data_IF_844639782510
#
_entry.id   IF_844639782510
#
_cell.length_a   1.000
_cell.length_b   1.000
_cell.length_c   1.000
_cell.angle_alpha   90.00
_cell.angle_beta   90.00
_cell.angle_gamma   90.00
#
_symmetry.space_group_name_H-M   'P 1'
#
loop_
_entity.id
_entity.type
_entity.pdbx_description
1 polymer ?
#
# COMPACT_ATOMS: atom_id res chain seq x y z
N UNK A 1 10.34 -8.00 0.08
CA UNK A 1 11.21 -7.24 0.44
C UNK A 1 10.99 -6.47 1.30
N UNK A 2 11.63 -5.89 2.26
CA UNK A 2 10.89 -5.59 3.68
C UNK A 2 9.73 -3.86 3.63
N UNK A 3 8.89 -4.34 4.25
CA UNK A 3 8.18 -3.30 4.35
C UNK A 3 8.41 -2.49 5.60
N UNK A 4 9.64 -2.54 5.96
CA UNK A 4 10.39 -1.83 6.90
C UNK A 4 11.12 -0.33 6.57
N UNK A 5 11.12 -0.08 4.82
CA UNK A 5 11.88 1.19 4.28
C UNK A 5 10.55 2.35 4.11
N UNK A 6 9.27 1.56 4.56
CA UNK A 6 8.23 2.64 4.04
C UNK A 6 7.73 3.60 4.69
N UNK A 7 8.47 3.10 5.53
CA UNK A 7 7.73 4.49 6.86
C UNK A 7 9.04 4.06 8.24
N UNK A 8 9.14 5.95 8.60
CA UNK A 8 10.34 6.18 9.65
C UNK A 8 9.39 6.57 10.80
N UNK A 9 9.57 6.52 11.77
CA UNK A 9 9.40 6.48 13.25
C UNK A 9 10.81 7.96 14.11
N UNK A 10 10.14 8.46 14.22
CA UNK A 10 11.04 9.33 14.84
C UNK A 10 11.13 8.96 16.32
N UNK A 11 12.17 8.52 17.19
CA UNK A 11 12.04 8.63 18.27
C UNK A 11 11.49 9.65 19.72
N UNK A 12 12.28 10.28 18.83
CA UNK A 12 12.27 11.99 20.23
C UNK A 12 10.87 12.46 20.42
N UNK A 13 9.93 12.48 19.59
CA UNK A 13 8.43 12.96 19.70
C UNK A 13 7.46 11.52 19.19
N UNK A 14 7.88 10.83 18.65
CA UNK A 14 6.92 9.59 18.12
C UNK A 14 6.00 10.42 16.82
N UNK A 15 6.89 10.68 16.02
CA UNK A 15 6.75 11.47 14.49
C UNK A 15 6.58 10.92 13.96
N UNK A 16 5.58 9.90 13.39
CA UNK A 16 5.38 8.84 12.01
C UNK A 16 5.50 9.54 10.38
N UNK A 17 6.42 9.56 9.98
CA UNK A 17 6.37 10.31 8.92
C UNK A 17 6.51 8.76 7.33
N UNK A 18 6.50 9.22 6.26
CA UNK A 18 6.70 8.39 4.81
C UNK A 18 8.01 8.23 4.33
N UNK A 19 8.67 7.65 4.18
CA UNK A 19 10.19 7.37 4.33
C UNK A 19 10.42 7.44 2.63
N UNK A 20 9.69 6.71 1.75
CA UNK A 20 9.42 6.29 0.01
C UNK A 20 8.42 6.47 -0.23
N UNK A 21 8.27 6.21 -1.85
CA UNK A 21 7.22 6.73 -2.27
C UNK A 21 6.27 5.10 -2.03
N UNK A 22 5.09 5.18 -1.32
CA UNK A 22 4.10 4.24 -1.42
C UNK A 22 3.22 4.16 -2.61
N UNK A 23 3.65 2.89 -3.45
CA UNK A 23 2.85 2.23 -4.77
C UNK A 23 1.97 1.36 -4.26
N UNK A 24 0.72 1.87 -3.94
CA UNK A 24 -0.58 0.45 -3.75
C UNK A 24 -0.92 -0.77 -4.54
N UNK A 25 -0.32 -0.68 -6.03
CA UNK A 25 -0.61 -1.16 -6.79
C UNK A 25 0.47 -2.21 -6.64
N UNK A 26 1.87 -2.03 -6.29
CA UNK A 26 2.89 -2.77 -5.84
C UNK A 26 2.59 -3.56 -4.38
N UNK A 27 2.58 -2.90 -3.63
CA UNK A 27 2.31 -3.56 -2.51
C UNK A 27 1.30 -4.80 -2.28
N UNK A 28 -0.38 -4.12 -2.61
CA UNK A 28 -1.37 -5.19 -2.30
C UNK A 28 -2.24 -5.19 -3.71
N UNK A 29 -1.45 -5.53 -4.53
CA UNK A 29 -1.86 -5.98 -5.98
C UNK A 29 -3.47 -6.92 -5.93
N UNK A 30 -4.19 -5.73 -6.54
CA UNK A 30 -5.53 -5.67 -6.87
C UNK A 30 -7.05 -6.50 -5.81
N UNK A 31 -6.26 -5.83 -4.55
CA UNK A 31 -6.58 -5.62 -3.37
C UNK A 31 -7.63 -4.64 -2.46
N UNK A 32 -8.94 -5.12 -2.35
CA UNK A 32 -9.78 -3.99 -2.23
C UNK A 32 -9.94 -2.71 -0.79
N UNK A 33 -8.56 -3.59 0.16
CA UNK A 33 -8.16 -2.48 1.23
C UNK A 33 -6.37 -3.16 1.34
N UNK A 34 -5.82 -1.91 1.55
CA UNK A 34 -4.01 -2.35 1.86
C UNK A 34 -3.76 -1.80 3.30
N UNK A 35 -3.30 -2.57 3.69
CA UNK A 35 -2.96 -2.42 5.27
C UNK A 35 -1.22 -2.50 5.45
N UNK A 36 -0.43 -1.60 5.98
CA UNK A 36 0.58 -1.20 6.55
C UNK A 36 0.30 -2.04 7.86
N UNK A 37 1.09 -2.82 8.39
CA UNK A 37 1.49 -2.94 9.88
C UNK A 37 2.43 -3.04 10.56
N UNK A 38 2.76 -2.78 11.33
CA UNK A 38 3.86 -2.96 12.43
C UNK A 38 3.68 -2.52 14.22
N UNK A 39 4.77 -3.02 14.92
CA UNK A 39 4.30 -2.97 16.12
C UNK A 39 5.37 -1.86 16.57
N UNK A 40 4.68 -1.21 18.00
CA UNK A 40 6.01 -0.58 18.62
C UNK A 40 5.85 -0.87 19.59
N UNK A 41 7.12 -0.99 20.41
CA UNK A 41 7.43 -1.74 21.79
C UNK A 41 7.62 -0.01 22.49
N UNK A 42 6.97 -0.04 23.44
CA UNK A 42 7.46 1.44 24.58
C UNK A 42 7.91 0.78 25.95
N UNK A 43 8.91 1.14 26.23
CA UNK A 43 9.69 0.86 27.42
C UNK A 43 9.87 1.52 28.27
N UNK A 44 9.18 2.11 29.03
CA UNK A 44 9.39 2.79 30.29
C UNK A 44 9.57 2.09 31.61
N UNK A 45 10.19 2.82 32.51
CA UNK A 45 11.27 2.14 33.88
C UNK A 45 10.14 1.26 34.50
N UNK A 46 8.70 1.26 34.74
CA UNK A 46 7.87 0.13 35.13
C UNK A 46 7.03 -0.22 34.36
N UNK A 47 7.04 0.08 33.26
CA UNK A 47 5.71 -0.47 32.60
C UNK A 47 6.62 -0.74 30.66
N UNK A 48 5.39 -2.13 30.36
CA UNK A 48 5.94 -2.50 29.16
C UNK A 48 4.50 -1.91 28.61
N UNK A 49 4.92 -1.44 26.78
CA UNK A 49 3.32 -1.33 25.97
C UNK A 49 3.37 -2.20 24.88
N UNK A 50 2.89 -3.38 24.45
CA UNK A 50 2.80 -2.99 22.81
C UNK A 50 1.92 -2.20 22.35
N UNK A 51 1.76 -1.84 20.96
CA UNK A 51 1.20 -0.88 20.49
C UNK A 51 1.16 -1.94 18.87
N UNK A 52 0.02 -2.22 18.70
CA UNK A 52 0.23 -2.94 17.47
C UNK A 52 -0.66 -1.68 16.62
N UNK A 53 0.21 -0.82 15.11
CA UNK A 53 -0.28 0.10 14.47
C UNK A 53 -0.76 -0.24 13.32
N UNK A 54 -2.06 -0.01 12.53
CA UNK A 54 -2.64 -0.50 11.11
C UNK A 54 -2.38 0.80 10.77
N UNK A 55 -2.14 0.96 9.05
CA UNK A 55 -1.84 1.82 8.53
C UNK A 55 -2.89 2.09 6.85
N UNK A 56 -3.95 2.22 6.87
CA UNK A 56 -4.59 1.93 5.55
C UNK A 56 -4.06 3.16 4.23
N UNK A 57 -3.83 2.03 3.65
CA UNK A 57 -3.02 3.15 2.23
C UNK A 57 -4.45 3.36 1.30
N UNK A 58 -4.72 4.62 1.50
CA UNK A 58 -6.42 4.80 0.62
C UNK A 58 -5.58 4.90 -1.24
N UNK A 59 -6.42 4.46 -1.92
CA UNK A 59 -6.44 4.00 -3.08
C UNK A 59 -6.09 5.57 -4.07
N UNK A 60 -6.13 6.17 -5.02
CA UNK A 60 -6.17 6.62 -5.54
C UNK A 60 -6.08 6.47 -7.09
N UNK A 61 -7.14 7.13 -8.13
CA UNK A 61 -7.05 6.80 -9.29
C UNK A 61 -5.88 7.59 -10.59
N UNK A 62 -4.82 7.17 -9.94
CA UNK A 62 -3.45 7.69 -10.73
C UNK A 62 -2.99 6.42 -12.11
N UNK A 63 -4.02 5.08 -11.76
CA UNK A 63 -4.01 4.25 -13.33
C UNK A 63 -4.77 4.07 -13.54
N UNK A 64 -4.44 4.52 -15.37
CA UNK A 64 -5.71 4.75 -16.00
C UNK A 64 -5.57 3.14 -16.97
N UNK A 65 -7.35 2.61 -17.37
CA UNK A 65 -7.32 1.94 -18.47
C UNK A 65 -6.20 1.65 -19.56
N UNK A 66 -5.66 0.34 -19.86
CA UNK A 66 -5.32 0.40 -21.25
C UNK A 66 -5.66 -0.89 -21.62
N UNK A 67 -5.35 -0.94 -22.79
CA UNK A 67 -6.08 -1.97 -23.95
C UNK A 67 -4.61 -2.54 -24.28
N UNK A 68 -4.44 -4.15 -23.95
CA UNK A 68 -2.99 -4.57 -24.44
C UNK A 68 -2.71 -4.66 -25.99
N UNK A 69 -4.02 -4.24 -26.96
CA UNK A 69 -3.63 -3.95 -28.37
C UNK A 69 -4.47 -2.05 -28.66
N UNK A 70 -3.64 -1.45 -29.44
CA UNK A 70 -4.23 -0.42 -29.68
C UNK A 70 -5.49 -0.23 -30.47
N UNK A 71 -5.75 -0.98 -31.17
CA UNK A 71 -6.41 -1.50 -32.77
C UNK A 71 -7.01 -3.04 -32.51
N UNK A 72 -8.25 -3.84 -32.77
CA UNK A 72 -8.67 -4.57 -32.26
C UNK A 72 -9.66 -4.75 -33.54
N UNK A 73 -9.31 -5.64 -34.35
CA UNK A 73 -10.43 -6.28 -35.67
C UNK A 73 -11.02 -7.49 -35.35
N UNK A 74 -12.31 -7.22 -35.28
CA UNK A 74 -13.31 -8.28 -35.36
C UNK A 74 -14.27 -8.58 -36.90
N UNK A 75 -13.96 -9.81 -37.27
CA UNK A 75 -14.94 -10.21 -38.01
C UNK A 75 -16.24 -11.03 -37.72
N UNK A 76 -17.30 -10.68 -38.23
CA UNK A 76 -18.57 -10.75 -37.99
C UNK A 76 -19.25 -11.57 -39.39
N UNK A 77 -19.76 -13.05 -39.32
CA UNK A 77 -20.48 -13.27 -40.52
C UNK A 77 -21.69 -12.73 -40.50
N UNK A 78 -22.56 -12.42 -41.77
CA UNK A 78 -23.44 -12.22 -41.39
C UNK A 78 -24.95 -13.11 -41.52
N UNK A 79 -24.77 -14.53 -41.44
CA UNK A 79 -25.61 -15.61 -41.24
C UNK A 79 -24.84 -16.69 -39.96
N UNK A 80 -25.46 -17.06 -39.13
CA UNK A 80 -24.58 -18.02 -38.16
C UNK A 80 -25.43 -19.99 -38.94
#
# INVERSE_FOLDING_TARGET
ESISSLLHMRENDGLLSVAEIIDREQLCPRSPRCFITFDVVALSREKFQLIHVEIEVKDINDHAPYFPRNETNLEIEENV
#
